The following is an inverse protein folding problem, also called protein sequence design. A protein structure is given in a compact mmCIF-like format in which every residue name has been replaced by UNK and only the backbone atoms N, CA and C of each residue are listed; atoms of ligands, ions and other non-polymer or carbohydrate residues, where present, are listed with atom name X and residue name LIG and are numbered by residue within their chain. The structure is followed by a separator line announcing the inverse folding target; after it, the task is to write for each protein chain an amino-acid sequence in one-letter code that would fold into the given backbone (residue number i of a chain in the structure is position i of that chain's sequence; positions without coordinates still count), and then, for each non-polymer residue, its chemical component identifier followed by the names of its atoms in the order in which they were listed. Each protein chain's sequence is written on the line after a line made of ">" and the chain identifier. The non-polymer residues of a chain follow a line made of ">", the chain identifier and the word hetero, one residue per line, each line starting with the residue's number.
data_IF_088208166971
#
_entry.id   IF_088208166971
#
_cell.length_a   1.000
_cell.length_b   1.000
_cell.length_c   1.000
_cell.angle_alpha   90.00
_cell.angle_beta   90.00
_cell.angle_gamma   90.00
#
_symmetry.space_group_name_H-M   'P 1'
#
loop_
_entity.id
_entity.type
_entity.pdbx_description
1 polymer ?
#
# COMPACT_ATOMS: atom_id res chain seq x y z
N UNK A 1 -2.61 -1.53 14.69
CA UNK A 1 -2.15 -1.91 13.69
C UNK A 1 -1.20 -1.29 12.09
N UNK A 2 -1.45 -0.04 11.94
CA UNK A 2 -0.58 0.38 10.99
C UNK A 2 1.28 1.27 11.24
N UNK A 3 1.65 0.01 12.13
CA UNK A 3 2.88 1.16 12.89
C UNK A 3 3.87 -0.08 11.96
N UNK A 4 4.11 -1.30 12.13
CA UNK A 4 5.50 -1.57 11.88
C UNK A 4 5.61 -1.69 10.24
N UNK A 5 5.01 -1.16 9.60
CA UNK A 5 4.87 -0.55 8.28
C UNK A 5 5.19 0.82 8.08
N UNK A 6 4.63 1.63 8.81
CA UNK A 6 4.95 3.21 8.99
C UNK A 6 6.57 3.22 9.44
N UNK A 7 7.24 2.18 10.24
CA UNK A 7 8.30 2.52 10.69
C UNK A 7 9.40 1.94 9.34
N UNK A 8 8.93 1.12 8.99
CA UNK A 8 10.01 0.39 7.59
C UNK A 8 10.52 1.72 6.54
N UNK A 9 9.47 2.37 6.14
CA UNK A 9 9.48 3.44 4.85
C UNK A 9 9.93 4.47 5.54
N UNK A 10 9.09 5.17 6.53
CA UNK A 10 9.63 6.53 7.09
C UNK A 10 10.71 6.99 7.99
N UNK A 11 11.39 5.74 8.00
CA UNK A 11 12.61 6.24 8.80
C UNK A 11 13.71 6.43 8.13
N UNK A 12 13.99 6.30 6.93
CA UNK A 12 15.00 6.17 5.52
C UNK A 12 14.79 7.38 4.85
N UNK A 13 12.98 7.71 4.44
CA UNK A 13 12.98 8.78 3.89
C UNK A 13 13.41 10.28 4.39
N UNK A 14 13.03 10.19 5.26
CA UNK A 14 13.48 11.31 6.33
C UNK A 14 15.22 11.76 6.04
N UNK A 15 16.01 10.49 6.49
CA UNK A 15 17.64 10.70 6.42
C UNK A 15 18.26 10.78 4.54
N UNK A 16 17.31 10.49 3.57
CA UNK A 16 17.79 10.54 2.26
C UNK A 16 17.40 12.35 2.29
N UNK A 17 16.04 12.94 2.80
CA UNK A 17 15.73 14.17 2.65
C UNK A 17 16.67 15.24 3.35
N UNK A 18 17.69 14.46 4.84
CA UNK A 18 18.20 15.37 5.47
C UNK A 18 19.73 15.12 4.93
N UNK A 19 20.07 14.03 3.59
CA UNK A 19 21.44 14.19 3.31
C UNK A 19 21.58 15.03 1.73
N UNK A 20 20.19 15.00 1.14
CA UNK A 20 19.82 15.28 -0.58
C UNK A 20 19.24 16.97 0.44
N UNK A 21 20.19 18.41 0.40
CA UNK A 21 19.36 19.28 0.18
C UNK A 21 18.54 19.75 -0.38
N UNK A 22 17.74 20.48 0.18
CA UNK A 22 16.16 21.52 -0.45
C UNK A 22 16.10 20.50 -1.94
N UNK A 23 14.97 20.05 -1.86
CA UNK A 23 14.49 19.64 -3.40
C UNK A 23 13.02 19.20 -2.46
N UNK A 24 12.07 19.74 -2.69
CA UNK A 24 10.64 19.76 -3.05
C UNK A 24 10.33 18.71 -1.44
N UNK A 25 9.54 19.90 -0.78
CA UNK A 25 8.23 19.90 0.29
C UNK A 25 6.91 19.03 -0.70
N UNK A 26 7.12 17.54 -0.43
CA UNK A 26 5.54 17.18 -0.83
C UNK A 26 5.33 16.21 0.07
N UNK A 27 4.92 17.07 1.10
CA UNK A 27 3.86 16.80 1.88
C UNK A 27 2.81 16.01 1.16
N UNK A 28 2.24 14.81 1.65
CA UNK A 28 1.33 13.86 1.16
C UNK A 28 0.15 14.52 1.10
N UNK A 29 0.24 15.28 0.32
CA UNK A 29 -1.07 16.39 0.43
C UNK A 29 -2.19 15.08 -0.66
N UNK A 30 -3.65 14.93 -0.07
CA UNK A 30 -4.20 14.04 -0.87
C UNK A 30 -4.33 14.09 -2.03
N UNK A 31 -3.50 13.34 -2.90
CA UNK A 31 -3.93 13.47 -4.45
C UNK A 31 -5.35 13.21 -5.14
N UNK A 32 -6.61 13.09 -3.95
CA UNK A 32 -8.06 13.27 -4.08
C UNK A 32 -8.33 14.30 -3.44
N UNK A 33 -8.88 15.17 -3.57
CA UNK A 33 -9.34 16.25 -2.91
C UNK A 33 -10.34 16.04 -1.44
N UNK A 34 -9.69 16.07 -0.36
CA UNK A 34 -9.74 15.72 1.04
C UNK A 34 -10.79 16.50 1.64
N UNK A 35 -11.57 17.53 1.16
CA UNK A 35 -12.87 18.39 1.38
C UNK A 35 -13.96 18.41 1.34
N UNK A 36 -14.58 16.78 0.69
CA UNK A 36 -15.92 16.26 0.07
C UNK A 36 -16.27 15.27 0.99
N UNK A 37 -15.24 14.46 1.93
CA UNK A 37 -15.53 13.08 2.61
C UNK A 37 -15.02 12.92 4.13
N UNK A 38 -14.69 13.83 4.87
CA UNK A 38 -14.53 14.18 6.52
C UNK A 38 -14.18 13.10 6.70
N UNK A 39 -12.41 13.33 5.96
CA UNK A 39 -11.43 12.74 6.06
C UNK A 39 -10.57 13.44 7.54
N UNK A 40 -10.04 12.57 8.55
CA UNK A 40 -9.31 12.90 9.60
C UNK A 40 -8.32 12.04 9.54
N UNK A 41 -6.71 13.27 9.94
CA UNK A 41 -5.71 12.37 9.77
C UNK A 41 -6.08 11.51 11.34
N UNK A 42 -5.46 10.54 11.42
CA UNK A 42 -5.50 9.20 12.27
C UNK A 42 -3.94 9.12 13.22
N UNK A 43 -3.90 9.81 14.35
CA UNK A 43 -2.32 9.58 15.13
C UNK A 43 -1.95 8.18 15.12
N UNK A 44 -0.95 8.13 14.70
CA UNK A 44 -0.12 6.68 15.29
C UNK A 44 -0.10 6.24 16.51
N UNK A 45 -0.98 5.49 17.08
CA UNK A 45 -1.14 4.91 18.85
C UNK A 45 0.31 4.58 19.43
N UNK A 46 0.64 5.07 20.20
CA UNK A 46 1.43 5.37 21.39
C UNK A 46 2.44 4.39 21.45
N UNK A 47 3.40 3.62 21.57
CA UNK A 47 4.42 2.48 21.68
C UNK A 47 5.47 1.94 20.81
N UNK A 48 6.51 1.20 21.20
CA UNK A 48 7.56 0.51 20.02
C UNK A 48 6.86 -0.27 18.92
N UNK A 49 7.45 -0.36 17.90
CA UNK A 49 7.40 -1.44 17.28
C UNK A 49 8.36 -2.91 17.23
N UNK A 50 8.54 -3.89 17.31
CA UNK A 50 9.14 -4.92 17.53
C UNK A 50 8.83 -6.06 16.28
N UNK A 51 10.13 -6.35 15.70
CA UNK A 51 9.85 -7.62 14.72
C UNK A 51 10.23 -9.20 15.47
N UNK A 52 9.56 -10.29 15.73
CA UNK A 52 9.79 -11.36 16.34
C UNK A 52 9.83 -12.18 15.00
N UNK A 53 11.09 -13.16 14.89
CA UNK A 53 10.73 -14.20 14.17
C UNK A 53 10.74 -15.58 14.71
N UNK A 54 10.05 -15.54 15.76
CA UNK A 54 9.29 -17.38 16.49
C UNK A 54 10.65 -17.53 17.35
N UNK A 55 11.89 -16.70 17.59
CA UNK A 55 12.56 -16.90 18.64
C UNK A 55 13.29 -15.70 19.23
N UNK A 56 13.72 -14.72 18.48
CA UNK A 56 13.81 -13.45 19.15
C UNK A 56 13.67 -12.37 18.81
N UNK A 57 13.94 -11.63 19.14
CA UNK A 57 13.21 -9.64 18.40
C UNK A 57 14.71 -9.77 17.77
N UNK A 58 14.24 -9.95 16.86
CA UNK A 58 15.23 -9.49 15.27
C UNK A 58 15.37 -7.84 15.06
N UNK A 59 14.56 -7.15 15.43
CA UNK A 59 14.39 -5.47 15.08
C UNK A 59 13.43 -5.01 16.29
N UNK A 60 13.55 -4.02 17.32
CA UNK A 60 12.70 -3.12 18.07
C UNK A 60 13.24 -1.79 17.61
N UNK A 61 12.25 -1.09 17.54
CA UNK A 61 12.09 0.68 17.59
C UNK A 61 12.50 1.11 18.65
N UNK A 62 13.05 2.34 19.03
CA UNK A 62 13.61 3.06 20.32
C UNK A 62 12.86 4.14 19.75
N UNK A 63 12.84 4.69 20.85
CA UNK A 63 11.88 6.41 20.93
C UNK A 63 12.95 7.40 19.63
N UNK A 64 14.34 7.29 20.01
CA UNK A 64 14.76 8.18 18.96
C UNK A 64 15.67 7.44 17.33
N UNK A 65 14.84 8.40 16.32
CA UNK A 65 14.74 8.15 15.71
C UNK A 65 15.74 7.52 14.57
N UNK A 66 17.15 8.07 15.07
CA UNK A 66 18.32 8.35 14.52
C UNK A 66 18.79 6.67 15.02
N UNK A 67 18.88 6.23 15.87
CA UNK A 67 18.68 4.93 16.22
C UNK A 67 18.49 3.80 15.45
N UNK A 68 16.50 3.83 15.11
CA UNK A 68 16.43 3.51 14.05
C UNK A 68 16.74 3.13 13.27
N UNK A 69 16.72 4.59 12.60
CA UNK A 69 17.85 4.51 11.26
C UNK A 69 19.19 3.86 11.17
N UNK A 70 20.01 3.85 12.04
CA UNK A 70 21.40 3.46 12.27
C UNK A 70 20.95 1.66 12.54
N UNK A 71 19.86 1.48 13.40
CA UNK A 71 20.03 -0.05 13.47
C UNK A 71 19.70 -0.89 12.09
N UNK A 72 18.57 0.00 10.98
CA UNK A 72 18.12 -0.69 10.01
C UNK A 72 19.67 -0.36 8.71
N UNK A 73 20.24 0.70 8.93
CA UNK A 73 21.14 0.63 7.69
C UNK A 73 22.21 -0.54 7.94
N UNK A 74 22.47 -0.83 9.85
CA UNK A 74 23.11 -1.35 10.08
C UNK A 74 22.99 -3.38 9.74
N UNK A 75 21.61 -3.45 10.10
CA UNK A 75 21.52 -5.08 9.31
C UNK A 75 20.76 -5.34 8.35
N UNK A 76 19.66 -4.31 7.12
CA UNK A 76 20.19 -4.35 5.74
C UNK A 76 20.47 -3.62 5.52
N UNK A 77 20.96 -2.83 5.63
CA UNK A 77 21.89 -1.57 4.70
C UNK A 77 20.55 -0.95 4.17
N UNK A 78 20.98 -0.20 2.60
CA UNK A 78 19.71 0.52 2.12
C UNK A 78 18.61 -0.22 1.64
N UNK A 79 18.27 -1.37 1.64
CA UNK A 79 17.38 -2.43 1.37
C UNK A 79 15.80 -1.45 2.02
N UNK A 80 15.58 -1.05 2.97
CA UNK A 80 14.07 -0.17 3.08
C UNK A 80 14.19 0.86 2.38
N UNK A 81 15.29 1.75 1.84
CA UNK A 81 15.08 2.73 0.78
C UNK A 81 14.77 2.25 -0.39
N UNK A 82 15.57 1.17 -0.77
CA UNK A 82 15.09 0.41 -1.98
C UNK A 82 13.97 -0.12 -1.93
N UNK A 83 12.93 -0.51 -1.23
CA UNK A 83 12.01 -1.07 -0.82
C UNK A 83 10.73 0.23 -0.97
N UNK A 84 11.04 1.99 -0.47
CA UNK A 84 10.12 2.52 -0.51
C UNK A 84 10.02 2.91 -2.37
N UNK A 85 10.97 2.85 -2.63
CA UNK A 85 11.39 3.41 -4.33
C UNK A 85 10.24 2.65 -4.65
N UNK A 86 10.93 0.73 -5.10
CA UNK A 86 9.83 -0.22 -5.67
C UNK A 86 8.26 -0.04 -5.35
N UNK A 87 8.15 0.77 -4.20
CA UNK A 87 6.59 0.49 -3.92
C UNK A 87 5.77 2.06 -4.54
N UNK A 88 6.69 3.03 -4.39
CA UNK A 88 6.53 4.33 -5.22
C UNK A 88 6.55 4.27 -6.84
N UNK A 89 7.32 3.27 -7.67
CA UNK A 89 7.22 2.94 -8.79
C UNK A 89 5.89 2.55 -9.76
N UNK A 90 5.63 1.08 -8.80
CA UNK A 90 4.53 0.54 -8.54
C UNK A 90 3.06 1.61 -8.35
N UNK A 91 3.27 2.37 -7.46
CA UNK A 91 2.15 3.17 -6.94
C UNK A 91 1.85 4.22 -7.96
N UNK A 92 2.96 4.94 -8.77
CA UNK A 92 2.86 5.62 -9.43
C UNK A 92 1.87 5.58 -11.15
N UNK A 93 2.63 4.16 -11.18
CA UNK A 93 1.90 3.86 -12.54
C UNK A 93 0.39 3.17 -12.21
N UNK A 94 -0.11 2.58 -10.79
CA UNK A 94 -1.45 2.42 -10.73
C UNK A 94 -2.30 3.73 -10.39
N UNK A 95 -2.13 4.52 -10.39
CA UNK A 95 -2.77 6.19 -10.22
C UNK A 95 -3.06 6.32 -11.75
N UNK A 96 -2.57 5.59 -13.12
CA UNK A 96 -2.51 6.37 -14.19
C UNK A 96 -4.16 5.74 -14.34
N UNK A 97 -4.55 4.95 -13.32
CA UNK A 97 -6.38 4.39 -13.61
C UNK A 97 -7.03 4.90 -13.33
N UNK A 98 -7.07 6.49 -13.24
CA UNK A 98 -7.69 7.58 -12.51
C UNK A 98 -8.05 8.67 -13.78
N UNK A 99 -6.91 8.16 -14.45
CA UNK A 99 -6.79 8.84 -15.70
C UNK A 99 -8.21 8.16 -16.78
N UNK A 100 -7.74 6.94 -16.73
CA UNK A 100 -8.78 5.91 -17.90
C UNK A 100 -10.57 6.55 -17.28
N UNK A 101 -10.68 5.94 -16.02
CA UNK A 101 -11.97 6.51 -15.33
C UNK A 101 -12.31 7.77 -15.02
N UNK A 102 -11.42 8.99 -15.80
CA UNK A 102 -11.87 10.20 -15.78
C UNK A 102 -12.80 10.25 -17.22
N UNK A 103 -12.61 9.85 -18.40
CA UNK A 103 -12.77 9.58 -19.83
C UNK A 103 -14.11 8.38 -19.37
N UNK A 104 -14.61 7.96 -18.64
CA UNK A 104 -15.50 6.57 -18.69
C UNK A 104 -14.96 5.55 -19.43
N UNK A 105 -13.84 5.41 -19.26
CA UNK A 105 -13.14 3.93 -19.90
C UNK A 105 -13.28 3.09 -18.90
N UNK A 106 -14.01 1.71 -19.24
CA UNK A 106 -13.77 0.59 -18.46
C UNK A 106 -13.62 -0.74 -19.38
N UNK A 107 -12.72 -1.34 -18.60
CA UNK A 107 -11.93 -2.76 -19.28
C UNK A 107 -12.71 -4.17 -18.95
N UNK A 108 -12.68 -4.95 -20.06
CA UNK A 108 -13.44 -6.16 -20.04
C UNK A 108 -13.15 -7.28 -19.73
N UNK A 109 -11.76 -7.16 -19.15
CA UNK A 109 -11.10 -7.77 -18.44
C UNK A 109 -10.01 -7.04 -17.27
N UNK A 110 -9.40 -8.11 -15.71
CA UNK A 110 -8.42 -7.53 -14.62
C UNK A 110 -7.04 -7.45 -15.78
N UNK A 111 -7.05 -8.49 -16.51
CA UNK A 111 -5.45 -8.52 -17.40
C UNK A 111 -5.69 -6.73 -18.41
N UNK A 112 -6.86 -6.71 -19.54
CA UNK A 112 -6.43 -5.62 -19.51
C UNK A 112 -5.95 -4.08 -19.50
N UNK A 113 -6.71 -4.12 -18.03
CA UNK A 113 -6.67 -2.96 -16.58
C UNK A 113 -5.16 -2.85 -16.50
N UNK A 114 -4.74 -3.76 -16.02
CA UNK A 114 -3.22 -4.10 -15.58
C UNK A 114 -2.41 -3.52 -16.58
N UNK A 115 -2.67 -4.29 -17.92
CA UNK A 115 -1.58 -3.88 -18.79
C UNK A 115 -1.54 -2.39 -19.18
N UNK A 116 -3.06 -1.78 -18.97
CA UNK A 116 -3.07 -0.31 -19.36
C UNK A 116 -2.39 0.44 -18.67
N UNK A 117 -2.45 -0.10 -17.63
CA UNK A 117 -1.63 0.56 -16.23
C UNK A 117 -0.33 0.67 -16.06
N UNK A 118 0.34 -0.72 -16.54
CA UNK A 118 1.79 -0.89 -16.12
C UNK A 118 2.48 -1.77 -17.25
N UNK A 119 1.91 -2.03 -18.26
CA UNK A 119 2.18 -3.00 -19.12
C UNK A 119 2.66 -4.55 -18.81
N UNK A 120 2.93 -5.15 -19.82
CA UNK A 120 2.83 -6.70 -19.47
C UNK A 120 4.07 -6.59 -17.76
N UNK A 121 4.32 -5.81 -17.71
CA UNK A 121 5.09 -5.80 -16.06
C UNK A 121 4.28 -6.17 -14.97
N UNK A 122 3.12 -5.21 -15.08
CA UNK A 122 2.02 -5.35 -14.16
C UNK A 122 1.18 -6.07 -14.70
N UNK A 123 0.92 -7.29 -15.59
CA UNK A 123 0.34 -7.67 -15.45
C UNK A 123 1.24 -9.27 -15.09
N UNK A 124 2.63 -9.30 -15.19
CA UNK A 124 3.48 -10.70 -14.71
C UNK A 124 3.72 -10.32 -13.33
N UNK A 125 3.25 -9.29 -12.90
CA UNK A 125 3.04 -8.88 -10.95
C UNK A 125 1.54 -9.95 -10.26
N UNK A 126 0.67 -10.36 -11.42
CA UNK A 126 -0.04 -11.09 -10.60
C UNK A 126 -0.32 -12.37 -10.78
N UNK A 127 0.79 -12.81 -11.72
CA UNK A 127 1.75 -13.95 -11.73
C UNK A 127 2.72 -14.83 -10.84
N UNK A 128 3.43 -13.54 -10.89
CA UNK A 128 4.51 -14.05 -10.11
C UNK A 128 4.64 -13.84 -8.32
N UNK A 129 5.39 -14.46 -7.81
CA UNK A 129 5.06 -14.23 -6.23
C UNK A 129 5.52 -12.80 -6.12
N UNK A 130 5.59 -12.22 -4.94
CA UNK A 130 6.31 -11.69 -3.88
C UNK A 130 7.77 -11.47 -4.04
N UNK A 131 8.15 -13.12 -3.53
CA UNK A 131 9.50 -12.96 -2.94
C UNK A 131 10.47 -13.08 -4.30
N UNK A 132 9.47 -13.52 -5.38
CA UNK A 132 10.54 -13.90 -6.91
C UNK A 132 10.69 -12.45 -7.27
N UNK A 133 9.45 -11.52 -7.11
CA UNK A 133 9.82 -10.47 -8.13
C UNK A 133 10.76 -9.71 -6.58
N UNK A 134 10.43 -9.15 -5.53
CA UNK A 134 11.64 -8.92 -4.70
C UNK A 134 13.22 -9.36 -4.53
N UNK A 135 12.81 -10.66 -4.60
CA UNK A 135 14.78 -11.19 -5.14
C UNK A 135 15.37 -10.96 -6.54
N UNK A 136 14.50 -11.09 -7.52
CA UNK A 136 15.29 -10.40 -8.96
C UNK A 136 15.28 -8.57 -8.63
N UNK A 137 14.41 -8.00 -7.90
CA UNK A 137 14.62 -6.83 -7.66
C UNK A 137 15.55 -6.39 -6.44
N UNK A 138 16.66 -7.72 -6.36
CA UNK A 138 18.02 -7.44 -5.32
C UNK A 138 17.54 -7.50 -3.91
N UNK A 139 16.65 -7.54 -3.13
CA UNK A 139 16.55 -7.95 -1.91
C UNK A 139 17.01 -9.25 -0.87
N UNK A 140 17.61 -9.15 -0.19
CA UNK A 140 18.01 -10.28 0.33
C UNK A 140 17.05 -10.88 1.35
N UNK A 141 17.41 -12.59 1.26
CA UNK A 141 16.77 -13.39 2.32
C UNK A 141 16.47 -12.67 3.74
N UNK A 142 17.23 -12.12 4.17
CA UNK A 142 17.47 -11.49 5.41
C UNK A 142 16.37 -10.78 5.77
N UNK A 143 16.18 -9.46 4.64
CA UNK A 143 15.33 -8.49 4.85
C UNK A 143 13.92 -9.56 4.43
N UNK A 144 13.97 -9.58 3.21
CA UNK A 144 12.40 -10.59 3.12
C UNK A 144 11.75 -11.16 3.93
N UNK A 145 12.98 -12.06 5.00
CA UNK A 145 12.07 -12.80 6.16
C UNK A 145 11.95 -12.03 7.40
N UNK A 146 12.38 -11.33 7.29
CA UNK A 146 13.02 -10.38 8.71
C UNK A 146 11.63 -9.02 8.79
N UNK A 147 11.65 -8.43 7.79
CA UNK A 147 10.89 -6.97 7.13
C UNK A 147 9.64 -7.61 6.33
N UNK A 148 9.49 -8.51 5.54
CA UNK A 148 8.34 -7.91 4.37
C UNK A 148 7.70 -9.61 5.04
N UNK A 149 7.76 -10.55 5.12
CA UNK A 149 7.11 -11.71 5.54
C UNK A 149 6.25 -11.27 7.07
N UNK A 150 6.82 -10.58 7.92
CA UNK A 150 6.02 -10.01 9.05
C UNK A 150 4.69 -8.87 8.61
N UNK A 151 5.02 -8.60 7.67
CA UNK A 151 4.01 -7.04 7.34
C UNK A 151 2.86 -8.08 6.16
N UNK A 152 3.46 -9.05 5.36
CA UNK A 152 2.15 -9.92 5.03
C UNK A 152 1.96 -11.00 5.67
N UNK A 153 2.11 -11.42 6.95
CA UNK A 153 1.33 -12.29 7.69
C UNK A 153 0.42 -10.85 8.95
N UNK A 154 0.73 -9.94 8.98
CA UNK A 154 0.02 -8.94 9.69
C UNK A 154 -1.29 -8.65 8.96
N UNK A 155 -1.12 -8.00 7.48
CA UNK A 155 -2.00 -7.49 6.61
C UNK A 155 -3.10 -8.84 6.25
N UNK A 156 -2.30 -10.17 5.96
CA UNK A 156 -3.14 -11.21 5.08
C UNK A 156 -3.21 -12.37 5.55
N UNK A 157 -2.34 -12.23 6.88
CA UNK A 157 -2.06 -13.53 7.30
C UNK A 157 -0.88 -14.75 6.23
N UNK A 158 -0.58 -14.52 5.26
CA UNK A 158 0.15 -15.10 4.53
C UNK A 158 1.44 -15.12 4.41
N UNK A 159 2.07 -16.17 3.47
CA UNK A 159 3.75 -16.29 3.07
C UNK A 159 3.88 -14.97 2.21
N UNK A 160 5.36 -15.01 1.68
CA UNK A 160 5.54 -14.07 0.71
C UNK A 160 5.26 -14.46 -0.38
N UNK A 161 4.86 -16.00 -0.83
CA UNK A 161 3.94 -16.22 -1.87
C UNK A 161 2.91 -15.65 -2.44
N UNK A 162 2.55 -15.13 -1.82
CA UNK A 162 0.90 -14.31 -2.32
C UNK A 162 1.70 -13.61 -3.76
N UNK A 163 0.54 -13.50 -4.58
CA UNK A 163 1.18 -12.61 -6.08
C UNK A 163 1.91 -10.95 -5.45
N UNK A 164 2.49 -11.11 -6.53
CA UNK A 164 3.44 -9.44 -6.25
C UNK A 164 2.73 -8.03 -6.00
N UNK A 165 1.76 -8.01 -6.52
CA UNK A 165 0.59 -7.39 -6.90
C UNK A 165 0.45 -6.81 -5.46
N UNK A 166 -0.64 -7.63 -4.98
CA UNK A 166 -0.99 -7.43 -3.72
C UNK A 166 -0.34 -7.55 -2.60
N UNK A 167 0.57 -7.86 -2.33
CA UNK A 167 2.63 -8.05 -1.87
C UNK A 167 2.96 -6.41 -2.17
N UNK A 168 2.88 -6.06 -3.02
CA UNK A 168 3.24 -4.25 -3.27
C UNK A 168 1.99 -3.22 -2.54
N UNK A 169 0.77 -3.32 -2.91
CA UNK A 169 -0.21 -3.33 -1.88
C UNK A 169 0.13 -3.47 -0.09
N UNK A 170 0.26 -4.39 0.09
CA UNK A 170 0.40 -4.91 1.15
C UNK A 170 1.34 -3.39 2.09
N UNK A 171 2.74 -3.43 1.16
CA UNK A 171 3.38 -2.45 1.43
C UNK A 171 3.24 -1.30 1.32
N UNK A 172 2.43 -0.45 0.70
CA UNK A 172 1.57 0.43 0.66
C UNK A 172 1.18 1.22 1.71
N UNK A 173 0.29 0.16 2.61
CA UNK A 173 -0.01 0.50 3.79
C UNK A 173 1.25 0.59 5.20
N UNK A 174 2.28 0.76 4.36
CA UNK A 174 3.32 1.03 5.59
C UNK A 174 3.61 2.45 5.71
N UNK A 175 2.94 3.39 5.41
CA UNK A 175 2.83 4.72 5.64
C UNK A 175 2.54 5.17 6.89
N UNK A 176 3.01 6.24 7.51
CA UNK A 176 2.17 7.23 8.63
C UNK A 176 1.57 7.79 7.88
N UNK A 177 1.06 8.35 7.06
CA UNK A 177 -0.51 8.85 6.69
C UNK A 177 -1.27 8.32 6.12
N UNK A 178 -2.27 8.06 7.42
CA UNK A 178 -3.33 7.00 7.26
C UNK A 178 -4.62 8.30 7.29
N UNK A 179 -5.73 7.67 6.99
CA UNK A 179 -6.86 8.59 7.01
C UNK A 179 -7.89 8.16 7.34
N UNK A 180 -8.56 8.36 8.14
CA UNK A 180 -10.13 7.41 8.50
C UNK A 180 -11.22 8.22 7.90
N UNK A 181 -11.99 8.04 8.02
CA UNK A 181 -13.69 8.86 7.67
C UNK A 181 -13.87 8.94 8.95
N UNK A 182 -14.69 10.32 9.47
CA UNK A 182 -15.11 10.71 10.46
C UNK A 182 -16.64 10.19 10.81
N UNK A 183 -17.02 9.61 11.71
CA UNK A 183 -17.86 8.78 11.97
C UNK A 183 -17.95 7.60 11.43
N UNK A 184 -16.85 7.08 10.88
CA UNK A 184 -16.12 5.36 10.61
C UNK A 184 -16.88 5.22 8.97
N UNK A 185 -15.99 4.20 8.42
CA UNK A 185 -16.18 3.70 6.80
C UNK A 185 -17.39 3.54 6.63
N UNK A 186 -18.78 3.19 7.80
CA UNK A 186 -20.21 3.08 6.98
C UNK A 186 -20.77 4.00 6.17
N UNK A 187 -19.99 5.30 6.71
CA UNK A 187 -20.56 6.85 5.86
C UNK A 187 -20.35 6.91 4.65
N UNK A 188 -19.10 6.11 3.91
CA UNK A 188 -18.69 6.10 2.65
C UNK A 188 -20.08 5.73 1.65
N UNK A 189 -20.57 4.47 2.20
CA UNK A 189 -21.73 3.78 1.34
C UNK A 189 -22.60 4.76 1.39
N UNK A 190 -23.52 5.21 2.52
CA UNK A 190 -24.62 5.63 2.75
C UNK A 190 -24.80 7.25 2.26
N UNK A 191 -22.88 7.87 2.03
CA UNK A 191 -23.04 9.21 1.19
C UNK A 191 -23.07 9.06 -0.05
N UNK A 192 -22.78 7.92 -0.81
CA UNK A 192 -22.28 7.43 -2.30
C UNK A 192 -24.16 6.53 -2.72
N UNK A 193 -24.94 6.71 -1.48
CA UNK A 193 -26.21 6.00 -1.86
C UNK A 193 -26.79 7.61 -2.44
N UNK A 194 -26.43 8.47 -1.50
CA UNK A 194 -27.54 9.57 -1.48
C UNK A 194 -26.60 10.09 -2.95
N UNK A 195 -25.65 10.59 -2.85
CA UNK A 195 -25.28 10.89 -4.33
C UNK A 195 -25.49 10.27 -5.37
N UNK A 196 -25.92 9.17 -5.41
CA UNK A 196 -25.88 8.45 -6.97
C UNK A 196 -27.37 8.88 -7.51
N UNK A 197 -28.50 9.43 -6.71
CA UNK A 197 -29.84 9.37 -6.93
C UNK A 197 -30.60 8.04 -7.00
N UNK A 198 -29.46 6.79 -7.12
CA UNK A 198 -30.03 5.42 -7.11
C UNK A 198 -31.37 5.12 -6.54
N UNK A 199 -32.61 4.00 -7.65
CA UNK A 199 -33.39 3.38 -6.26
C UNK A 199 -32.82 2.54 -5.51
N UNK A 200 -32.69 2.38 -4.62
CA UNK A 200 -32.14 1.33 -3.70
C UNK A 200 -33.54 0.03 -3.51
N UNK A 201 -33.28 -0.63 -4.32
CA UNK A 201 -34.28 -2.07 -4.31
C UNK A 201 -33.84 -3.02 -3.39
N UNK A 202 -34.34 -2.85 -2.46
CA UNK A 202 -33.67 -4.35 -0.83
C UNK A 202 -34.76 -5.88 -1.69
N UNK A 203 -33.51 -6.23 -1.74
CA UNK A 203 -33.68 -7.66 -2.19
C UNK A 203 -32.67 -8.74 -2.48
N UNK A 204 -32.66 -10.06 -2.45
CA UNK A 204 -31.72 -11.35 -2.50
C UNK A 204 -32.12 -10.78 -4.28
N UNK A 205 -30.88 -11.05 -5.25
CA UNK A 205 -30.93 -11.16 -6.50
C UNK A 205 -30.61 -12.64 -6.85
N UNK A 206 -31.97 -13.14 -7.49
CA UNK A 206 -31.77 -15.09 -7.28
C UNK A 206 -31.20 -15.31 -8.78
N UNK A 207 -31.29 -14.66 -9.71
CA UNK A 207 -30.91 -14.42 -11.25
C UNK A 207 -30.91 -13.53 -11.80
N UNK A 208 -29.52 -13.47 -13.01
CA UNK A 208 -29.37 -12.01 -13.93
C UNK A 208 -29.25 -13.17 -15.23
N UNK A 209 -30.41 -12.52 -16.23
CA UNK A 209 -30.18 -12.94 -17.69
C UNK A 209 -29.73 -11.58 -18.76
N UNK A 210 -29.15 -12.42 -19.17
CA UNK A 210 -28.93 -11.04 -20.61
C UNK A 210 -29.80 -10.68 -21.62
N UNK A 211 -30.46 -9.50 -21.57
CA UNK A 211 -31.32 -9.19 -22.57
C UNK A 211 -30.99 -9.13 -23.95
N UNK A 212 -31.22 -10.05 -24.20
CA UNK A 212 -30.56 -9.95 -26.23
C UNK A 212 -31.42 -8.89 -26.53
N UNK A 213 -31.16 -7.40 -27.40
CA UNK A 213 -32.26 -6.45 -28.01
C UNK A 213 -32.58 -7.13 -29.26
N UNK A 214 -33.65 -7.52 -29.41
CA UNK A 214 -34.25 -7.49 -31.01
C UNK A 214 -34.62 -6.87 -32.10
#
# INVERSE_FOLDING_TARGET
>A
MGRFAAALVGSLFWLGLLLCGLGSLASAEPRAPPNRIGLSSVPASGGLVGVYNGKSLVFEESSWFVINVIKLVWRYGFQSLRMHMWVEDLLDKFMRIYRYQSHDYAFSSVEKLMHAIGGDDYVRLLNQTLRENLKKAGFSETFLNEMIAPVMKVNYGQSTDINAFVGAVSLTAADSNLWAVEGGNKIVCSGLLQASSSNLISGSVMSIEEKTRT
#
